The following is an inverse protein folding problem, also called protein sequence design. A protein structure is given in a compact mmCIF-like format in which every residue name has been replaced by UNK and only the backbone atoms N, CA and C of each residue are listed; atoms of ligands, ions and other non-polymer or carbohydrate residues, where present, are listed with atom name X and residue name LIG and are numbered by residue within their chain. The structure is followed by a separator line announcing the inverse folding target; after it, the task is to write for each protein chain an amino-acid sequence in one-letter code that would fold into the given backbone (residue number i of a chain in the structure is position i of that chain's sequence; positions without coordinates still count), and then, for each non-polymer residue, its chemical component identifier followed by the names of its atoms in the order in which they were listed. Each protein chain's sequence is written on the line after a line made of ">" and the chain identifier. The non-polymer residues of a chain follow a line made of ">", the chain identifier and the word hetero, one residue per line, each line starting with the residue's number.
data_IF_407172815507
#
_entry.id   IF_407172815507
#
_cell.length_a   1.000
_cell.length_b   1.000
_cell.length_c   1.000
_cell.angle_alpha   90.00
_cell.angle_beta   90.00
_cell.angle_gamma   90.00
#
_symmetry.space_group_name_H-M   'P 1'
#
loop_
_entity.id
_entity.type
_entity.pdbx_description
1 polymer ?
#
# COMPACT_ATOMS: atom_id res chain seq x y z
N UNK A 1 -6.65 -9.32 25.68
CA UNK A 1 -6.28 -9.21 24.14
C UNK A 1 -4.72 -8.12 24.06
N UNK A 2 -4.14 -8.49 23.87
CA UNK A 2 -3.01 -7.29 23.31
C UNK A 2 -3.46 -6.25 22.54
N UNK A 3 -3.36 -5.01 23.49
CA UNK A 3 -3.75 -3.91 22.47
C UNK A 3 -2.78 -3.72 21.77
N UNK A 4 -2.60 -3.50 20.20
CA UNK A 4 -2.35 -3.14 19.28
C UNK A 4 -1.61 -1.78 19.49
N UNK A 5 -0.72 -1.08 19.68
CA UNK A 5 -0.08 0.36 20.17
C UNK A 5 0.34 0.78 18.17
N UNK A 6 -0.14 1.76 17.73
CA UNK A 6 0.36 2.01 16.49
C UNK A 6 1.83 2.82 16.81
N UNK A 7 2.27 2.93 15.72
CA UNK A 7 4.27 3.24 16.05
C UNK A 7 3.90 5.14 16.30
N UNK A 8 4.48 5.85 16.72
CA UNK A 8 4.27 7.36 16.76
C UNK A 8 5.68 7.62 16.61
N UNK A 9 6.26 7.91 15.55
CA UNK A 9 7.21 8.31 15.15
C UNK A 9 7.04 9.72 14.25
N UNK A 10 7.23 10.76 14.78
CA UNK A 10 7.14 12.51 13.72
C UNK A 10 8.07 12.21 12.88
N UNK A 11 7.72 12.13 11.52
CA UNK A 11 8.74 12.39 10.21
C UNK A 11 9.04 10.77 9.82
N UNK A 12 8.63 9.84 10.82
CA UNK A 12 9.43 8.89 10.21
C UNK A 12 8.80 8.24 8.97
N UNK A 13 9.09 7.01 8.70
CA UNK A 13 9.16 6.33 7.45
C UNK A 13 8.57 4.85 7.86
N UNK A 14 7.49 4.36 6.64
CA UNK A 14 6.51 3.40 7.19
C UNK A 14 6.35 2.49 6.15
N UNK A 15 6.68 1.29 6.47
CA UNK A 15 5.94 0.32 5.22
C UNK A 15 4.36 0.32 5.44
N UNK A 16 3.72 -0.05 4.77
CA UNK A 16 1.75 -0.58 4.89
C UNK A 16 1.95 -1.61 4.13
N UNK A 17 0.91 -2.68 4.82
CA UNK A 17 0.13 -3.54 3.91
C UNK A 17 -1.44 -3.06 4.20
N UNK A 18 -2.12 -2.86 3.04
CA UNK A 18 -3.20 -2.54 3.21
C UNK A 18 -4.27 -3.30 2.27
N UNK A 19 -5.24 -3.88 2.66
CA UNK A 19 -5.89 -5.10 1.71
C UNK A 19 -7.51 -4.39 2.09
N UNK A 20 -8.29 -5.28 0.36
CA UNK A 20 -9.84 -5.20 0.51
C UNK A 20 -10.18 -6.49 1.61
N UNK A 21 -11.30 -6.41 1.91
CA UNK A 21 -12.17 -7.43 2.79
C UNK A 21 -12.42 -8.61 2.15
N UNK A 22 -12.67 -8.60 1.12
CA UNK A 22 -12.80 -9.70 -0.32
C UNK A 22 -11.81 -9.75 -1.11
N UNK A 23 -11.36 -10.76 -0.91
CA UNK A 23 -9.38 -10.59 -1.56
C UNK A 23 -9.66 -11.41 -2.80
N UNK A 24 -11.27 -12.11 -3.20
CA UNK A 24 -11.18 -12.61 -4.28
C UNK A 24 -11.67 -11.42 -5.86
N UNK A 25 -12.02 -10.23 -5.32
CA UNK A 25 -12.12 -8.99 -5.58
C UNK A 25 -10.72 -8.42 -6.33
N UNK A 26 -11.10 -7.72 -7.48
CA UNK A 26 -10.00 -7.08 -8.02
C UNK A 26 -9.78 -5.63 -8.07
N UNK A 27 -10.39 -4.91 -7.55
CA UNK A 27 -11.36 -3.78 -7.21
C UNK A 27 -10.04 -2.34 -7.64
N UNK A 28 -8.94 -2.93 -6.47
CA UNK A 28 -7.67 -1.89 -6.74
C UNK A 28 -7.19 -2.00 -8.25
N UNK A 29 -7.30 -2.66 -9.21
CA UNK A 29 -6.68 -2.29 -10.46
C UNK A 29 -8.03 -2.18 -11.39
N UNK A 30 -9.42 -2.49 -11.04
CA UNK A 30 -10.53 -2.21 -11.73
C UNK A 30 -10.64 -0.81 -11.87
N UNK A 31 -10.36 0.03 -10.29
CA UNK A 31 -10.69 1.57 -10.61
C UNK A 31 -9.44 1.76 -9.92
N UNK A 32 -8.10 2.19 -10.48
CA UNK A 32 -7.12 1.89 -10.64
C UNK A 32 -6.84 3.63 -10.36
N UNK A 33 -7.49 4.53 -11.23
CA UNK A 33 -7.85 5.71 -11.44
C UNK A 33 -8.41 6.16 -10.39
N UNK A 34 -9.54 6.00 -9.87
CA UNK A 34 -10.17 6.12 -8.77
C UNK A 34 -9.33 6.03 -7.53
N UNK A 35 -8.66 5.29 -7.35
CA UNK A 35 -7.43 4.96 -5.96
C UNK A 35 -5.95 5.67 -6.34
N UNK A 36 -5.57 6.21 -7.39
CA UNK A 36 -4.72 7.46 -8.03
C UNK A 36 -5.34 8.81 -7.16
N UNK A 37 -6.55 9.04 -7.43
CA UNK A 37 -6.97 10.42 -7.00
C UNK A 37 -7.49 10.75 -5.95
N UNK A 38 -7.98 9.33 -5.06
CA UNK A 38 -7.84 9.47 -4.07
C UNK A 38 -6.70 9.76 -3.26
N UNK A 39 -5.34 8.61 -3.40
CA UNK A 39 -3.80 9.19 -2.94
C UNK A 39 -3.62 11.09 -3.35
N UNK A 40 -4.05 11.07 -4.66
CA UNK A 40 -3.19 13.05 -4.86
C UNK A 40 -4.61 13.52 -4.29
N UNK A 41 -5.39 13.24 -3.82
CA UNK A 41 -6.29 13.98 -3.06
C UNK A 41 -6.14 14.34 -1.11
N UNK A 42 -5.17 13.22 -1.57
CA UNK A 42 -5.17 13.44 0.91
C UNK A 42 -3.61 14.11 0.63
N UNK A 43 -2.82 13.25 -0.48
CA UNK A 43 -1.15 14.38 -0.61
C UNK A 43 -1.64 15.55 -0.81
N UNK A 44 -2.65 15.95 -1.32
CA UNK A 44 -2.52 17.57 -1.52
C UNK A 44 -2.91 18.31 -0.07
N UNK A 45 -4.23 17.42 0.73
CA UNK A 45 -4.18 18.26 1.98
C UNK A 45 -3.56 17.51 2.96
N UNK A 46 -2.74 16.57 2.75
CA UNK A 46 -2.45 15.74 4.70
C UNK A 46 -1.07 15.44 4.04
N UNK A 47 0.45 16.22 3.37
CA UNK A 47 1.58 15.65 2.36
C UNK A 47 2.27 14.85 3.11
N UNK A 48 2.57 13.72 2.41
CA UNK A 48 3.86 12.87 3.03
C UNK A 48 4.14 12.40 1.21
N UNK A 49 5.41 11.91 1.68
CA UNK A 49 6.21 11.08 0.34
C UNK A 49 5.72 9.64 -0.05
N UNK A 50 5.49 9.16 -1.33
CA UNK A 50 5.44 7.74 -1.73
C UNK A 50 6.72 7.20 -1.94
N UNK A 51 7.58 6.50 -1.34
CA UNK A 51 8.83 6.30 -1.81
C UNK A 51 8.81 5.10 -2.09
N UNK A 52 7.97 4.17 -1.97
CA UNK A 52 7.76 2.92 -3.28
C UNK A 52 6.21 2.75 -2.83
N UNK A 53 5.41 2.12 -4.19
CA UNK A 53 4.32 1.62 -4.07
C UNK A 53 4.06 0.39 -5.22
N UNK A 54 3.12 -0.65 -4.17
CA UNK A 54 2.70 -1.53 -5.40
C UNK A 54 1.60 -1.66 -4.95
N UNK A 55 0.93 -1.60 -6.32
CA UNK A 55 -0.94 -1.95 -6.25
C UNK A 55 -1.28 -3.50 -6.84
N UNK A 56 -1.40 -4.17 -5.85
CA UNK A 56 -2.25 -5.70 -6.39
C UNK A 56 -3.64 -5.55 -6.18
N UNK A 57 -4.22 -6.50 -7.41
CA UNK A 57 -5.70 -6.49 -7.53
C UNK A 57 -6.57 -6.72 -5.98
N UNK A 58 -6.09 -7.34 -5.18
CA UNK A 58 -6.77 -7.11 -3.95
C UNK A 58 -6.20 -6.50 -2.40
N UNK A 59 -4.98 -6.18 -2.70
CA UNK A 59 -4.31 -5.20 -1.57
C UNK A 59 -2.62 -4.82 -2.16
N UNK A 60 -2.24 -3.72 -1.24
CA UNK A 60 -1.17 -2.75 -1.94
C UNK A 60 0.14 -2.82 -0.62
N UNK A 61 0.99 -2.93 -0.86
CA UNK A 61 1.76 -2.25 0.04
C UNK A 61 2.73 -0.88 -0.79
N UNK A 62 3.14 -0.15 0.35
CA UNK A 62 3.68 1.07 0.28
C UNK A 62 4.69 1.61 1.56
N UNK A 63 5.62 2.42 1.25
CA UNK A 63 6.74 2.74 1.77
C UNK A 63 6.25 4.72 1.89
N UNK A 64 6.24 5.26 2.86
CA UNK A 64 5.64 6.68 3.17
C UNK A 64 6.67 7.12 4.24
N UNK A 65 6.94 8.38 3.91
CA UNK A 65 7.51 9.14 5.00
C UNK A 65 6.87 10.24 5.26
N UNK A 66 6.57 10.66 6.19
CA UNK A 66 5.52 11.55 6.80
C UNK A 66 6.53 13.13 6.88
N UNK A 67 5.86 14.18 7.00
CA UNK A 67 6.48 15.48 7.54
C UNK A 67 7.06 15.30 8.58
N UNK A 68 8.05 16.21 9.15
CA UNK A 68 8.60 16.56 10.14
C UNK A 68 7.68 17.22 11.39
N UNK A 69 7.95 16.49 12.27
CA UNK A 69 6.81 16.31 13.66
C UNK A 69 5.62 16.14 13.49
N UNK A 70 4.89 15.22 12.08
CA UNK A 70 3.97 14.75 11.95
C UNK A 70 3.96 13.21 11.98
N UNK A 71 3.06 12.33 12.57
CA UNK A 71 3.02 10.86 12.63
C UNK A 71 1.69 10.48 12.33
N UNK A 72 0.91 10.93 11.85
CA UNK A 72 -0.91 10.86 12.11
C UNK A 72 -1.11 10.13 10.35
N UNK A 73 -0.18 8.92 10.16
CA UNK A 73 -0.83 7.95 8.82
C UNK A 73 -1.85 7.13 9.15
N UNK A 74 -2.22 6.90 10.09
CA UNK A 74 -4.02 6.65 10.20
C UNK A 74 -5.34 7.58 9.87
N UNK A 75 -4.70 8.62 9.93
CA UNK A 75 -5.97 9.58 9.63
C UNK A 75 -6.09 9.81 8.24
N UNK A 76 -4.69 9.80 7.29
CA UNK A 76 -4.42 9.51 6.02
C UNK A 76 -4.99 8.29 5.38
N UNK A 77 -4.70 7.19 6.09
CA UNK A 77 -5.37 6.00 5.40
C UNK A 77 -6.76 5.71 5.59
N UNK A 78 -7.37 6.30 6.53
CA UNK A 78 -9.08 6.54 6.79
C UNK A 78 -9.52 7.39 5.68
N UNK A 79 -8.23 8.55 4.89
CA UNK A 79 -8.78 9.24 4.41
C UNK A 79 -9.30 8.72 2.90
N UNK A 80 -7.94 7.82 2.26
CA UNK A 80 -7.73 7.52 1.58
C UNK A 80 -8.38 6.29 0.99
N UNK A 81 -9.05 5.34 2.13
CA UNK A 81 -9.94 4.44 2.37
C UNK A 81 -11.54 4.74 1.49
N UNK A 82 -11.79 5.70 2.58
CA UNK A 82 -12.86 6.23 2.68
C UNK A 82 -13.58 7.09 0.92
N UNK A 83 -12.48 7.66 0.32
CA UNK A 83 -12.86 8.57 -1.21
C UNK A 83 -12.66 7.26 -2.28
N UNK A 84 -11.33 6.47 -1.69
CA UNK A 84 -11.56 5.31 -2.67
C UNK A 84 -13.16 4.30 -2.88
N UNK A 85 -13.28 4.04 -1.61
CA UNK A 85 -15.05 3.68 -1.13
C UNK A 85 -16.36 4.19 -1.77
N UNK A 86 -16.19 5.75 -1.64
CA UNK A 86 -17.35 6.50 -1.95
C UNK A 86 -17.32 6.69 -3.21
N UNK A 87 -16.01 6.81 -4.05
CA UNK A 87 -16.13 6.60 -5.30
C UNK A 87 -16.56 5.18 -7.05
N UNK A 88 -16.63 3.91 -5.73
CA UNK A 88 -17.14 2.90 -6.26
C UNK A 88 -18.98 2.81 -5.88
N UNK A 89 -19.69 1.92 -7.13
CA UNK A 89 -20.40 1.81 -6.95
C UNK A 89 -21.13 0.87 -5.94
N UNK A 90 -22.07 0.75 -5.12
CA UNK A 90 -22.66 0.13 -4.11
C UNK A 90 -22.90 -1.27 -4.62
N UNK A 91 -22.00 -2.04 -4.91
CA UNK A 91 -22.24 -3.51 -4.71
C UNK A 91 -21.86 -4.91 -4.36
N UNK A 92 -21.37 -4.10 -2.79
CA UNK A 92 -20.37 -5.51 -1.65
C UNK A 92 -21.87 -5.93 -1.18
N UNK A 93 -21.90 -6.71 -0.73
CA UNK A 93 -22.17 -7.37 0.58
C UNK A 93 -21.81 -6.87 1.86
N UNK A 94 -22.78 -6.57 2.77
CA UNK A 94 -22.58 -5.80 4.34
C UNK A 94 -23.09 -6.89 5.19
N UNK A 95 -22.19 -7.05 6.04
CA UNK A 95 -23.05 -7.53 7.24
C UNK A 95 -24.01 -6.72 8.03
N UNK A 96 -24.58 -6.67 8.62
CA UNK A 96 -25.19 -6.32 9.39
C UNK A 96 -25.01 -5.15 10.79
N UNK A 97 -23.41 -5.63 11.33
CA UNK A 97 -22.72 -5.10 11.71
C UNK A 97 -21.76 -3.45 11.28
N UNK A 98 -21.66 -3.86 10.15
CA UNK A 98 -20.90 -2.80 9.00
C UNK A 98 -21.94 -1.80 8.57
N UNK A 99 -22.89 -2.18 8.08
CA UNK A 99 -24.38 -1.46 7.17
C UNK A 99 -24.59 -0.69 9.09
N UNK A 100 -24.85 -1.23 9.97
CA UNK A 100 -25.32 -0.21 11.46
C UNK A 100 -24.13 0.97 11.55
N UNK A 101 -22.40 0.20 11.04
CA UNK A 101 -21.66 1.60 11.28
C UNK A 101 -21.14 2.22 10.05
N UNK A 102 -22.31 2.24 8.99
CA UNK A 102 -21.83 3.33 8.19
C UNK A 102 -20.88 2.46 7.08
N UNK A 103 -20.28 1.22 7.28
CA UNK A 103 -19.26 1.12 6.72
C UNK A 103 -19.64 0.24 5.06
N UNK A 104 -18.82 0.29 4.35
CA UNK A 104 -18.97 -0.04 3.11
C UNK A 104 -18.91 -1.33 2.71
N UNK A 105 -17.65 -1.92 3.68
CA UNK A 105 -17.54 -3.59 3.41
C UNK A 105 -16.00 -3.57 2.49
N UNK A 106 -15.51 -2.50 2.03
CA UNK A 106 -14.57 -2.64 0.83
C UNK A 106 -13.37 -3.23 1.37
N UNK A 107 -12.90 -2.74 2.54
CA UNK A 107 -11.55 -3.04 2.61
C UNK A 107 -11.58 -3.39 4.27
N UNK A 108 -10.59 -4.24 4.60
CA UNK A 108 -9.96 -4.78 5.99
C UNK A 108 -10.16 -3.39 6.72
N UNK A 109 -10.69 -3.67 7.64
CA UNK A 109 -10.49 -2.26 8.97
C UNK A 109 -8.89 -2.12 9.29
N UNK A 110 -8.27 -2.93 9.68
CA UNK A 110 -7.05 -2.90 10.17
C UNK A 110 -5.96 -2.56 8.78
N UNK A 111 -4.94 -2.10 8.98
CA UNK A 111 -3.73 -2.49 8.16
C UNK A 111 -2.89 -2.64 8.54
N UNK A 112 -1.71 -3.21 8.33
CA UNK A 112 -0.34 -3.17 9.19
C UNK A 112 0.58 -2.47 8.63
N UNK A 113 1.21 -1.89 9.67
CA UNK A 113 2.92 -1.11 9.48
C UNK A 113 3.98 -1.35 10.14
N UNK A 114 5.17 -1.34 9.68
CA UNK A 114 6.10 -1.40 10.09
C UNK A 114 6.99 -0.05 9.97
N UNK A 115 7.78 0.38 11.25
CA UNK A 115 8.46 1.70 11.05
C UNK A 115 10.01 0.91 10.32
N UNK A 116 10.33 1.77 9.66
CA UNK A 116 11.40 1.54 8.49
C UNK A 116 12.63 2.11 9.96
N UNK A 117 13.70 1.02 10.25
CA UNK A 117 15.05 1.36 11.09
C UNK A 117 15.99 2.73 10.92
N UNK A 118 16.22 1.61 9.35
CA UNK A 118 17.92 1.93 8.42
C UNK A 118 17.59 1.92 7.51
N UNK A 119 19.09 2.29 6.58
CA UNK A 119 18.83 1.98 4.93
C UNK A 119 18.43 0.74 4.21
N UNK A 120 19.24 -0.05 5.57
CA UNK A 120 18.97 -1.77 4.69
C UNK A 120 17.78 -2.39 5.33
N UNK A 121 17.17 -1.87 6.19
CA UNK A 121 15.47 -1.96 6.00
C UNK A 121 14.25 -1.36 5.04
N UNK A 122 14.91 -0.18 4.64
CA UNK A 122 14.43 0.31 3.52
C UNK A 122 14.33 -0.27 2.14
N UNK A 123 15.80 -0.43 1.94
CA UNK A 123 16.15 -1.41 0.87
C UNK A 123 15.20 -2.72 0.58
N UNK A 124 15.28 -3.64 1.98
CA UNK A 124 14.99 -4.66 2.01
C UNK A 124 13.00 -4.62 1.47
N UNK A 125 12.87 -3.79 2.26
CA UNK A 125 10.97 -3.42 1.71
C UNK A 125 10.83 -2.74 0.37
N UNK A 126 11.53 -2.20 0.31
CA UNK A 126 11.85 -1.65 -1.09
C UNK A 126 11.39 -2.72 -2.55
N UNK A 127 12.62 -3.88 -2.35
CA UNK A 127 12.54 -4.62 -2.78
C UNK A 127 11.21 -5.62 -2.87
N UNK A 128 11.10 -6.15 -1.68
CA UNK A 128 9.60 -7.06 -1.32
C UNK A 128 8.75 -6.06 -2.21
N UNK A 129 8.88 -5.12 -2.19
CA UNK A 129 6.98 -4.33 -2.69
C UNK A 129 7.44 -4.37 -4.49
N UNK A 130 8.43 -4.37 -4.92
CA UNK A 130 8.31 -4.13 -6.44
C UNK A 130 8.92 -5.72 -7.31
N UNK A 131 9.05 -6.72 -6.13
CA UNK A 131 9.09 -7.90 -6.37
C UNK A 131 7.66 -8.27 -6.27
N UNK A 132 7.06 -8.03 -5.61
CA UNK A 132 5.34 -8.76 -4.83
C UNK A 132 4.51 -9.32 -6.10
N UNK A 133 4.65 -8.73 -7.23
CA UNK A 133 3.67 -8.67 -8.80
C UNK A 133 4.36 -10.34 -9.12
N UNK A 134 5.52 -10.24 -8.96
CA UNK A 134 6.27 -11.58 -9.54
C UNK A 134 5.79 -12.92 -8.72
N UNK A 135 6.09 -12.42 -6.99
CA UNK A 135 5.97 -13.60 -5.85
C UNK A 135 4.61 -13.92 -6.53
N UNK A 136 3.40 -13.11 -6.60
CA UNK A 136 2.04 -13.91 -6.49
C UNK A 136 1.74 -13.83 -8.09
N UNK A 137 2.30 -13.92 -8.60
CA UNK A 137 1.84 -15.03 -9.80
C UNK A 137 1.41 -13.67 -10.66
N UNK A 138 1.01 -12.62 -10.52
CA UNK A 138 0.24 -11.04 -11.42
C UNK A 138 1.60 -11.24 -12.58
N UNK A 139 2.82 -11.07 -12.50
CA UNK A 139 3.68 -10.72 -13.65
C UNK A 139 5.14 -11.78 -14.08
N UNK A 140 5.72 -12.17 -14.86
CA UNK A 140 6.37 -12.99 -15.39
C UNK A 140 7.90 -12.28 -14.81
N UNK A 141 8.22 -11.15 -15.17
CA UNK A 141 9.08 -10.21 -14.54
C UNK A 141 8.34 -8.94 -13.40
N UNK A 142 9.49 -7.99 -13.15
CA UNK A 142 9.19 -7.21 -12.66
C UNK A 142 8.98 -5.70 -13.15
N UNK A 143 9.52 -5.93 -14.49
CA UNK A 143 9.55 -5.05 -15.34
C UNK A 143 7.64 -4.78 -16.11
N UNK A 144 7.17 -5.86 -16.12
CA UNK A 144 5.88 -6.04 -16.14
C UNK A 144 4.84 -5.44 -15.38
N UNK A 145 4.96 -5.36 -14.44
CA UNK A 145 3.49 -5.02 -13.62
C UNK A 145 3.79 -3.43 -13.98
N UNK A 146 2.68 -2.91 -14.28
CA UNK A 146 2.05 -1.49 -14.61
C UNK A 146 2.12 -0.90 -13.40
N UNK A 147 1.75 -1.28 -12.27
CA UNK A 147 1.37 -0.96 -11.17
C UNK A 147 2.20 -0.62 -9.84
N UNK A 148 3.59 -0.05 -10.26
CA UNK A 148 4.41 0.15 -9.16
C UNK A 148 4.92 1.32 -9.00
N UNK A 149 6.18 1.57 -8.32
CA UNK A 149 6.97 2.43 -8.32
C UNK A 149 8.62 2.18 -8.92
N UNK A 150 8.31 0.92 -9.84
CA UNK A 150 9.85 -0.04 -9.99
C UNK A 150 9.80 1.28 -11.32
N UNK A 151 9.21 1.41 -12.49
CA UNK A 151 9.68 1.95 -13.54
C UNK A 151 10.16 3.53 -12.99
N UNK A 152 9.66 4.40 -12.37
CA UNK A 152 10.36 5.76 -11.97
C UNK A 152 11.55 5.58 -11.38
N UNK A 153 11.76 4.10 -10.31
CA UNK A 153 12.92 4.37 -9.91
C UNK A 153 14.24 4.17 -10.91
N UNK A 154 13.52 3.39 -11.61
CA UNK A 154 14.61 2.45 -12.89
C UNK A 154 15.32 4.12 -13.79
N UNK A 155 14.20 5.09 -14.35
CA UNK A 155 14.32 6.28 -14.87
C UNK A 155 15.36 6.87 -13.73
N UNK A 156 15.44 6.61 -12.68
CA UNK A 156 16.04 7.72 -11.25
C UNK A 156 17.44 6.54 -11.37
N UNK A 157 17.81 5.76 -11.97
CA UNK A 157 19.06 4.79 -12.10
C UNK A 157 19.01 3.64 -10.63
N UNK A 158 17.77 4.17 -9.80
CA UNK A 158 17.92 3.08 -8.28
C UNK A 158 17.85 1.85 -8.69
N UNK A 159 17.25 1.05 -9.52
CA UNK A 159 17.11 -0.27 -10.40
C UNK A 159 17.45 -0.36 -11.91
N UNK A 160 18.16 -1.43 -11.87
CA UNK A 160 18.36 -2.06 -13.41
C UNK A 160 16.83 -2.12 -13.80
N UNK A 161 16.48 -1.53 -15.24
CA UNK A 161 15.47 -2.45 -16.09
C UNK A 161 15.08 -3.72 -16.07
N UNK A 162 16.04 -4.60 -16.36
CA UNK A 162 15.69 -6.04 -15.95
C UNK A 162 16.02 -6.72 -14.81
N UNK A 163 15.99 -5.84 -13.50
CA UNK A 163 16.13 -5.85 -11.74
C UNK A 163 14.87 -7.34 -11.68
N UNK A 164 15.60 -8.87 -11.21
CA UNK A 164 14.84 -9.47 -11.03
C UNK A 164 15.49 -9.82 -9.43
N UNK A 165 14.64 -9.70 -8.82
CA UNK A 165 14.71 -10.48 -6.99
C UNK A 165 16.22 -11.56 -6.74
N UNK A 166 17.06 -11.31 -5.82
CA UNK A 166 17.70 -12.54 -5.58
C UNK A 166 16.95 -13.69 -4.81
N UNK A 167 17.39 -14.27 -4.50
CA UNK A 167 16.77 -15.56 -3.95
C UNK A 167 16.75 -15.31 -2.75
N UNK A 168 17.53 -13.96 -1.15
CA UNK A 168 16.65 -13.73 -0.79
C UNK A 168 15.42 -12.65 -0.67
N UNK A 169 15.40 -12.34 -1.87
CA UNK A 169 14.21 -11.42 -1.52
C UNK A 169 12.77 -12.38 -1.74
N UNK A 170 13.17 -13.53 -2.34
CA UNK A 170 12.06 -14.31 -3.08
C UNK A 170 11.41 -14.49 -1.94
N UNK A 171 12.41 -15.58 -1.32
CA UNK A 171 12.16 -16.53 0.02
C UNK A 171 11.45 -15.08 1.27
N UNK A 172 11.50 -13.92 1.33
CA UNK A 172 11.15 -12.49 2.22
C UNK A 172 9.35 -13.26 2.33
N UNK A 173 9.33 -13.31 3.31
CA UNK A 173 7.81 -13.27 4.11
C UNK A 173 7.77 -11.95 4.94
N UNK A 174 6.87 -11.05 4.21
CA UNK A 174 6.66 -9.89 5.50
C UNK A 174 5.26 -10.17 5.95
N UNK A 175 4.76 -9.72 6.97
CA UNK A 175 3.46 -10.75 7.70
C UNK A 175 2.79 -9.21 7.31
#
# INVERSE_FOLDING_TARGET
>A
MPRYIRAHIPGGTFFFTVALLERKRRLLIEHIDALRKAFASVQAQRPFTIDAAVILPDHLHCIWTLPEGDADFSARWHAIKSRFSRSLPNQERLSTRRSAKGERGIWQRRFWEHAIRDDEDLARHMDYIHYNPVKHGHARSVADWPYSTFHRLVKRGVYAPDWGAGDNVRAMELA
#
